data_IF_245518648777
#
_entry.id   IF_245518648777
#
_cell.length_a   1.000
_cell.length_b   1.000
_cell.length_c   1.000
_cell.angle_alpha   90.00
_cell.angle_beta   90.00
_cell.angle_gamma   90.00
#
_symmetry.space_group_name_H-M   'P 1'
#
loop_
_entity.id
_entity.type
_entity.pdbx_description
1 polymer ?
#
# COMPACT_ATOMS: atom_id res chain seq x y z
N UNK A 1 -5.66 4.76 17.57
CA UNK A 1 -5.63 3.52 16.98
C UNK A 1 -4.44 3.22 16.14
N UNK A 2 -3.68 2.50 16.70
CA UNK A 2 -1.59 2.69 15.86
C UNK A 2 -2.10 1.66 14.32
N UNK A 3 -3.01 1.23 14.38
CA UNK A 3 -3.30 0.61 12.77
C UNK A 3 -3.33 1.62 11.45
N UNK A 4 -4.15 2.77 12.13
CA UNK A 4 -4.59 3.41 11.09
C UNK A 4 -3.73 4.00 10.53
N UNK A 5 -2.34 4.83 10.94
CA UNK A 5 -1.35 4.99 10.33
C UNK A 5 -0.72 4.52 9.49
N UNK A 6 0.20 3.15 9.76
CA UNK A 6 0.67 2.22 8.89
C UNK A 6 -0.01 1.65 7.70
N UNK A 7 -1.57 1.98 8.11
CA UNK A 7 -2.30 1.98 6.67
C UNK A 7 -2.39 2.87 5.95
N UNK A 8 -2.37 4.06 6.07
CA UNK A 8 -2.67 5.15 5.40
C UNK A 8 -0.85 5.46 4.71
N UNK A 9 0.11 5.05 5.68
CA UNK A 9 0.93 5.20 4.97
C UNK A 9 1.73 4.59 3.80
N UNK A 10 1.15 2.92 4.28
CA UNK A 10 1.18 1.96 2.50
C UNK A 10 0.54 2.47 1.60
N UNK A 11 -0.61 2.64 1.99
CA UNK A 11 -1.42 2.82 0.77
C UNK A 11 -0.88 4.39 -0.06
N UNK A 12 -0.47 5.12 0.52
CA UNK A 12 0.24 6.34 0.00
C UNK A 12 1.30 5.71 -0.99
N UNK A 13 2.35 5.28 -0.47
CA UNK A 13 3.40 5.05 -0.88
C UNK A 13 2.97 3.97 -1.72
N UNK A 14 2.21 2.76 -2.01
CA UNK A 14 1.81 2.36 -3.30
C UNK A 14 0.91 2.99 -4.17
N UNK A 15 0.29 4.28 -3.99
CA UNK A 15 -0.03 5.44 -4.72
C UNK A 15 0.97 5.93 -5.32
N UNK A 16 1.99 5.95 -4.56
CA UNK A 16 3.16 7.16 -5.33
C UNK A 16 3.80 6.18 -6.02
N UNK A 17 3.50 4.88 -6.25
CA UNK A 17 4.51 4.12 -7.19
C UNK A 17 5.34 3.15 -7.02
N UNK A 18 5.71 3.26 -5.11
CA UNK A 18 7.01 2.86 -4.44
C UNK A 18 6.90 1.07 -4.87
N UNK A 19 7.98 0.53 -5.31
CA UNK A 19 8.28 -0.52 -5.24
C UNK A 19 7.41 -1.79 -4.10
N UNK A 20 6.89 -2.94 -3.59
CA UNK A 20 6.47 -3.16 -2.47
C UNK A 20 6.96 -4.30 -2.13
N UNK A 21 8.47 -4.44 -2.33
CA UNK A 21 9.20 -4.53 -1.20
C UNK A 21 9.80 -3.52 -0.50
N UNK A 22 10.34 -2.18 -0.97
CA UNK A 22 10.43 -1.23 -0.56
C UNK A 22 9.81 -0.66 0.86
N UNK A 23 8.30 -0.66 0.62
CA UNK A 23 7.64 -0.39 1.56
C UNK A 23 7.28 -1.94 2.35
N UNK A 24 7.27 -2.55 1.93
CA UNK A 24 7.86 -4.13 3.44
C UNK A 24 9.03 -3.58 4.35
N UNK A 25 10.46 -2.74 3.72
CA UNK A 25 11.37 -2.70 4.59
C UNK A 25 11.26 -1.75 5.15
N UNK A 26 10.34 -0.53 5.02
CA UNK A 26 10.25 0.90 5.76
C UNK A 26 8.85 0.49 7.26
N UNK A 27 7.98 -0.31 6.43
CA UNK A 27 7.17 -0.92 7.48
C UNK A 27 7.74 -2.13 8.40
N UNK A 28 9.14 -2.23 8.44
CA UNK A 28 9.64 -3.52 9.25
C UNK A 28 9.06 -4.99 8.92
N UNK A 29 8.25 -5.18 8.15
CA UNK A 29 7.12 -6.57 7.72
C UNK A 29 8.35 -7.62 7.59
N UNK A 30 8.25 -8.80 8.26
CA UNK A 30 9.20 -10.32 8.31
C UNK A 30 8.56 -10.62 7.00
N UNK A 31 7.22 -10.58 6.59
CA UNK A 31 6.46 -11.24 5.42
C UNK A 31 5.71 -9.96 4.03
N UNK A 32 5.89 -10.17 2.90
CA UNK A 32 5.00 -10.37 2.02
C UNK A 32 3.55 -9.96 2.13
N UNK A 33 3.12 -11.19 3.12
CA UNK A 33 1.61 -11.43 3.02
C UNK A 33 1.68 -10.32 4.21
N UNK A 34 2.10 -9.90 4.60
CA UNK A 34 1.41 -9.00 5.78
C UNK A 34 1.46 -7.64 5.15
N UNK A 35 2.71 -7.67 4.44
CA UNK A 35 2.38 -5.79 3.58
C UNK A 35 1.28 -5.92 2.55
N UNK A 36 0.94 -7.05 1.95
CA UNK A 36 0.10 -7.18 0.52
C UNK A 36 -1.38 -6.49 1.59
N UNK A 37 -1.73 -6.52 2.69
CA UNK A 37 -2.69 -6.42 3.68
C UNK A 37 -3.03 -4.83 3.58
N UNK A 38 -2.15 -4.59 3.09
CA UNK A 38 -1.89 -3.00 3.24
C UNK A 38 -2.18 -2.51 1.30
N UNK A 39 -2.29 -3.23 0.67
CA UNK A 39 -2.91 -3.12 -0.63
C UNK A 39 -4.58 -3.73 -0.81
N UNK A 40 -5.02 -4.29 0.21
CA UNK A 40 -6.13 -5.05 -0.11
C UNK A 40 -7.17 -3.71 0.13
N UNK A 41 -7.41 -2.37 -0.91
CA UNK A 41 -8.33 -0.91 -0.15
C UNK A 41 -9.56 -1.57 -1.19
N UNK A 42 -10.44 -0.54 -0.93
CA UNK A 42 -11.64 -0.37 -2.04
C UNK A 42 -12.20 0.69 -2.28
N UNK A 43 -12.95 1.11 -3.43
CA UNK A 43 -13.40 2.28 -3.75
C UNK A 43 -12.50 3.48 -3.86
N UNK A 44 -12.49 4.71 -3.49
CA UNK A 44 -11.41 5.72 -4.60
C UNK A 44 -9.65 5.07 -4.36
N UNK A 45 -9.35 4.70 -3.19
CA UNK A 45 -8.12 4.26 -3.33
C UNK A 45 -7.87 3.10 -4.78
N UNK A 46 -8.98 1.91 -4.67
CA UNK A 46 -8.90 0.95 -5.84
C UNK A 46 -9.00 1.80 -7.26
N UNK A 47 -9.65 2.54 -7.24
CA UNK A 47 -9.79 3.45 -8.86
C UNK A 47 -8.36 4.29 -9.28
N UNK A 48 -7.88 4.78 -8.09
CA UNK A 48 -6.33 5.33 -8.20
C UNK A 48 -5.63 4.36 -8.49
N UNK A 49 -5.25 2.99 -8.08
CA UNK A 49 -4.69 2.06 -8.67
C UNK A 49 -4.97 1.88 -10.33
N UNK A 50 -6.39 1.58 -10.18
CA UNK A 50 -6.61 1.10 -11.47
C UNK A 50 -6.14 2.42 -12.62
N UNK A 51 -6.53 3.48 -12.33
CA UNK A 51 -6.06 4.93 -13.45
C UNK A 51 -4.57 4.65 -13.59
N UNK A 52 -4.06 4.34 -12.67
CA UNK A 52 -2.34 4.23 -12.93
C UNK A 52 -1.68 3.25 -13.90
N UNK A 53 -2.28 1.96 -14.46
CA UNK A 53 -2.14 0.91 -14.88
C UNK A 53 -2.26 1.41 -16.22
N UNK A 54 -3.19 1.99 -16.58
CA UNK A 54 -3.90 2.41 -17.75
C UNK A 54 -3.50 3.90 -18.46
N UNK A 55 -2.91 4.61 -17.52
CA UNK A 55 -2.43 5.94 -18.10
C UNK A 55 -0.76 5.75 -18.82
#
# INVERSE_FOLDING_TARGET
>A
MPKALRHGFAVAAFQAGVPPHLVQKWMGHASMRTTAIYGDVSGPDERMFAEKMWS
#
